data_IF_232997586743
#
_entry.id   IF_232997586743
#
_cell.length_a   1.000
_cell.length_b   1.000
_cell.length_c   1.000
_cell.angle_alpha   90.00
_cell.angle_beta   90.00
_cell.angle_gamma   90.00
#
_symmetry.space_group_name_H-M   'P 1'
#
loop_
_entity.id
_entity.type
_entity.pdbx_description
1 polymer ?
#
# COMPACT_ATOMS: atom_id res chain seq x y z
N UNK A 1 -8.63 11.57 9.16
CA UNK A 1 -7.84 11.34 10.88
C UNK A 1 -6.71 12.29 10.74
N UNK A 2 -6.76 12.59 12.09
CA UNK A 2 -5.89 13.87 12.15
C UNK A 2 -4.61 12.33 12.43
N UNK A 3 -3.15 13.61 12.47
CA UNK A 3 -2.23 12.95 12.51
C UNK A 3 -1.78 12.42 14.31
N UNK A 4 -2.50 13.32 15.12
CA UNK A 4 -2.37 13.22 16.53
C UNK A 4 -3.40 11.70 17.25
N UNK A 5 -4.67 11.48 15.97
CA UNK A 5 -5.32 10.62 16.82
C UNK A 5 -4.60 9.21 15.75
N UNK A 6 -3.77 9.49 15.09
CA UNK A 6 -3.19 8.21 13.91
C UNK A 6 -2.08 7.67 14.98
N UNK A 7 -1.36 8.68 15.50
CA UNK A 7 -0.04 8.55 16.83
C UNK A 7 -0.59 7.74 18.31
N UNK A 8 -1.84 8.10 18.10
CA UNK A 8 -2.76 7.64 19.91
C UNK A 8 -2.88 6.17 19.24
N UNK A 9 -3.88 6.05 17.95
CA UNK A 9 -3.67 4.53 17.78
C UNK A 9 -2.84 3.76 17.41
N UNK A 10 -1.53 4.10 17.02
CA UNK A 10 -0.55 3.56 16.86
C UNK A 10 0.27 3.45 18.30
N UNK A 11 0.33 4.20 19.23
CA UNK A 11 0.93 3.74 20.72
C UNK A 11 -0.17 2.81 21.45
N UNK A 12 -1.45 2.77 21.17
CA UNK A 12 -2.28 1.87 21.73
C UNK A 12 -2.35 0.10 20.83
N UNK A 13 -2.02 0.59 19.78
CA UNK A 13 -1.63 -0.64 19.11
C UNK A 13 -0.35 -1.56 19.40
N UNK A 14 0.74 -0.66 19.67
CA UNK A 14 1.92 -1.22 20.42
C UNK A 14 1.63 -1.77 21.91
N UNK A 15 1.08 -1.25 22.73
CA UNK A 15 0.28 -2.01 24.48
C UNK A 15 -0.27 -2.91 23.97
N UNK A 16 -1.43 -3.08 22.86
CA UNK A 16 -2.72 -4.26 22.88
C UNK A 16 -1.50 -5.64 22.61
N UNK A 17 -0.57 -5.45 21.47
CA UNK A 17 -0.01 -6.24 20.59
C UNK A 17 1.53 -6.24 20.82
N UNK A 18 1.63 -6.45 21.94
CA UNK A 18 3.34 -5.90 22.54
C UNK A 18 4.29 -7.11 22.07
N UNK A 19 3.88 -7.88 21.14
CA UNK A 19 4.64 -9.15 20.63
C UNK A 19 4.86 -8.62 19.02
N UNK A 20 4.23 -7.45 18.77
CA UNK A 20 4.31 -7.34 17.53
C UNK A 20 5.15 -6.12 17.06
N UNK A 21 6.45 -6.06 16.87
CA UNK A 21 7.18 -4.64 16.43
C UNK A 21 6.30 -3.79 15.30
N UNK A 22 6.07 -4.09 14.48
CA UNK A 22 5.52 -3.29 13.27
C UNK A 22 4.12 -3.54 13.71
N UNK A 23 3.34 -2.81 14.35
CA UNK A 23 1.41 -3.50 14.52
C UNK A 23 0.80 -2.60 13.03
N UNK A 24 1.27 -1.63 12.37
CA UNK A 24 0.40 -1.52 11.25
C UNK A 24 0.97 -2.02 10.03
N UNK A 25 1.76 -2.35 10.18
CA UNK A 25 2.66 -2.90 8.80
C UNK A 25 2.17 -4.56 8.75
N UNK A 26 1.83 -5.23 9.93
CA UNK A 26 1.22 -6.56 10.09
C UNK A 26 -0.14 -6.68 9.60
N UNK A 27 -0.56 -7.67 8.79
CA UNK A 27 -2.13 -8.16 8.54
C UNK A 27 -2.27 -7.97 9.57
N UNK A 28 -2.26 -8.59 11.20
CA UNK A 28 -3.03 -8.12 12.16
C UNK A 28 -3.76 -7.07 12.32
N UNK A 29 -3.33 -5.40 11.48
CA UNK A 29 -4.02 -4.63 11.43
C UNK A 29 -5.26 -4.73 10.80
N UNK A 30 -5.97 -5.53 9.81
CA UNK A 30 -7.12 -5.97 9.03
C UNK A 30 -7.61 -6.83 9.48
N UNK A 31 -7.06 -7.88 10.43
CA UNK A 31 -8.19 -8.81 10.90
C UNK A 31 -8.76 -7.97 12.34
N UNK A 32 -7.73 -7.17 12.97
CA UNK A 32 -8.22 -7.04 14.64
C UNK A 32 -7.54 -5.37 14.98
N UNK A 33 -7.61 -4.47 13.74
CA UNK A 33 -7.45 -2.95 13.83
C UNK A 33 -8.69 -2.59 14.22
N UNK A 34 -9.97 -2.85 14.67
CA UNK A 34 -11.39 -3.06 15.11
C UNK A 34 -11.05 -2.63 16.66
N UNK A 35 -10.60 -3.61 17.24
CA UNK A 35 -10.49 -3.38 18.40
C UNK A 35 -9.25 -1.94 19.06
N UNK A 36 -8.81 -1.50 17.97
CA UNK A 36 -7.65 -0.54 18.71
C UNK A 36 -8.75 1.02 18.30
N UNK A 37 -9.61 0.91 17.28
CA UNK A 37 -10.55 1.77 17.34
C UNK A 37 -11.96 1.99 18.20
N UNK A 38 -12.16 0.41 19.05
CA UNK A 38 -12.72 0.87 20.09
C UNK A 38 -12.06 1.28 21.24
N UNK A 39 -10.81 0.84 21.33
CA UNK A 39 -10.30 1.65 22.70
C UNK A 39 -10.26 3.00 22.66
N UNK A 40 -9.85 3.68 21.69
CA UNK A 40 -9.80 5.03 21.27
C UNK A 40 -10.70 5.88 21.38
N UNK A 41 -12.08 5.51 20.70
CA UNK A 41 -13.13 6.26 21.13
C UNK A 41 -13.94 6.04 22.39
N UNK A 42 -13.84 5.00 23.69
CA UNK A 42 -14.08 4.43 24.60
C UNK A 42 -13.18 5.45 25.69
N UNK A 43 -11.79 5.70 24.92
CA UNK A 43 -10.97 6.76 25.93
C UNK A 43 -11.32 8.16 25.85
N UNK A 44 -11.62 8.18 24.40
CA UNK A 44 -12.15 9.72 23.87
C UNK A 44 -13.31 9.79 22.77
N UNK A 45 -14.79 10.09 23.06
CA UNK A 45 -15.82 9.81 22.85
C UNK A 45 -15.87 11.07 21.48
N UNK A 46 -15.75 10.31 20.47
CA UNK A 46 -15.18 11.24 19.31
C UNK A 46 -15.96 10.63 18.33
N UNK A 47 -16.82 10.07 17.84
CA UNK A 47 -17.89 8.97 16.66
C UNK A 47 -17.06 8.14 16.32
N UNK A 48 -16.35 7.06 16.99
CA UNK A 48 -16.17 6.21 15.83
C UNK A 48 -17.19 5.37 15.53
N UNK A 49 -16.72 5.00 14.33
CA UNK A 49 -17.42 4.15 13.63
C UNK A 49 -18.06 2.69 13.90
N UNK A 50 -19.36 2.02 14.17
CA UNK A 50 -19.50 0.86 14.85
C UNK A 50 -20.54 0.22 13.37
N UNK A 51 -19.47 -0.95 13.22
CA UNK A 51 -20.48 -1.43 11.94
C UNK A 51 -21.32 -2.60 12.10
N UNK A 52 -22.71 -1.96 11.86
CA UNK A 52 -23.97 -2.64 11.96
C UNK A 52 -23.90 -4.09 11.49
N UNK A 53 -23.68 -3.93 10.34
CA UNK A 53 -23.75 -5.03 9.51
C UNK A 53 -22.65 -6.45 9.72
N UNK A 54 -22.02 -5.80 10.83
CA UNK A 54 -21.20 -7.42 11.51
C UNK A 54 -21.31 -7.14 13.08
N UNK A 55 -22.09 -7.35 13.29
CA UNK A 55 -22.57 -7.23 14.70
C UNK A 55 -22.40 -6.28 15.64
N UNK A 56 -22.16 -5.13 14.83
CA UNK A 56 -21.95 -3.72 16.23
C UNK A 56 -20.31 -4.08 16.50
N UNK A 57 -19.79 -4.93 15.89
CA UNK A 57 -17.91 -4.33 16.19
C UNK A 57 -17.45 -3.41 15.50
N UNK A 58 -16.59 -3.07 15.96
CA UNK A 58 -15.68 -1.71 15.63
C UNK A 58 -14.48 -2.32 14.28
N UNK A 59 -14.91 -1.31 13.28
CA UNK A 59 -13.97 -1.91 11.99
C UNK A 59 -12.93 -0.50 11.66
N UNK A 60 -12.35 -0.77 11.19
CA UNK A 60 -10.93 -0.47 10.21
C UNK A 60 -11.82 0.68 9.33
N UNK A 61 -11.44 1.80 8.83
CA UNK A 61 -11.93 2.94 7.64
C UNK A 61 -11.47 2.21 6.66
N UNK A 62 -12.90 1.90 5.32
CA UNK A 62 -12.90 1.46 4.07
C UNK A 62 -11.37 1.93 3.79
N UNK A 63 -11.04 3.51 3.82
CA UNK A 63 -10.55 3.59 3.24
C UNK A 63 -8.87 3.38 3.73
N UNK A 64 -9.00 2.31 4.78
CA UNK A 64 -7.35 1.83 5.09
C UNK A 64 -7.21 0.28 4.95
N UNK A 65 -8.85 -0.40 5.11
CA UNK A 65 -8.59 -1.82 4.69
C UNK A 65 -8.63 -1.63 2.78
N UNK A 66 -8.99 -0.76 2.09
CA UNK A 66 -8.41 -0.54 0.80
C UNK A 66 -7.30 -0.46 -0.04
N UNK A 67 -6.08 0.08 1.53
CA UNK A 67 -4.91 0.17 1.07
C UNK A 67 -4.16 -0.97 1.71
N UNK A 68 -4.63 -1.92 2.57
CA UNK A 68 -4.18 -2.84 2.87
C UNK A 68 -4.02 -4.04 1.73
N UNK A 69 -5.34 -4.22 1.30
CA UNK A 69 -5.64 -5.02 -0.04
C UNK A 69 -4.42 -4.68 -1.04
N UNK A 70 -3.94 -3.95 -1.16
CA UNK A 70 -2.57 -3.17 -2.03
C UNK A 70 -1.70 -3.99 -1.95
N UNK A 71 -1.38 -4.84 -0.23
CA UNK A 71 -0.40 -5.37 -0.22
C UNK A 71 -0.13 -6.75 -0.54
N UNK A 72 0.57 -7.43 -0.71
CA UNK A 72 1.25 -8.76 -0.25
C UNK A 72 1.65 -8.83 0.74
N UNK A 73 1.17 -10.01 1.39
CA UNK A 73 1.89 -10.56 2.39
C UNK A 73 2.49 -12.20 2.78
N UNK A 74 3.53 -12.58 3.50
CA UNK A 74 3.94 -13.22 3.39
C UNK A 74 3.85 -13.99 5.19
N UNK A 75 4.07 -15.50 5.21
CA UNK A 75 3.73 -16.32 6.42
C UNK A 75 3.67 -15.71 7.88
N UNK A 76 5.01 -14.85 8.12
CA UNK A 76 5.21 -13.71 8.81
C UNK A 76 4.07 -12.68 9.38
N UNK A 77 3.45 -12.43 8.73
CA UNK A 77 2.35 -11.48 8.18
C UNK A 77 2.88 -10.20 8.06
N UNK A 78 3.80 -9.93 7.91
CA UNK A 78 4.58 -8.73 7.10
C UNK A 78 4.57 -8.50 5.61
N UNK A 79 4.95 -7.31 4.97
CA UNK A 79 3.92 -6.87 3.75
C UNK A 79 5.80 -7.24 3.18
N UNK A 80 5.76 -7.78 1.61
CA UNK A 80 6.27 -7.96 1.29
C UNK A 80 6.63 -7.51 -0.32
N UNK A 81 5.52 -7.27 -0.53
CA UNK A 81 5.28 -6.37 -2.04
C UNK A 81 4.06 -5.17 -1.62
N UNK A 82 4.23 -4.19 -2.20
CA UNK A 82 3.33 -2.81 -2.16
C UNK A 82 3.14 -2.79 -3.78
N UNK A 83 1.50 -2.66 -3.88
CA UNK A 83 1.11 -2.28 -5.27
C UNK A 83 0.17 -1.10 -5.40
N UNK A 84 1.00 0.36 -5.37
CA UNK A 84 0.69 1.85 -5.34
C UNK A 84 -1.01 1.78 -5.92
N UNK A 85 -0.31 1.67 -7.39
CA UNK A 85 -1.57 1.56 -8.47
C UNK A 85 -2.53 0.83 -8.24
N UNK A 86 -2.53 -0.11 -7.28
CA UNK A 86 -3.67 -1.63 -7.60
C UNK A 86 -2.74 -2.96 -8.06
N UNK A 87 -3.82 -3.92 -7.67
CA UNK A 87 -2.66 -4.98 -7.72
C UNK A 87 -3.32 -5.46 -9.17
N UNK A 88 -4.03 -4.79 -9.78
CA UNK A 88 -4.36 -5.11 -11.72
C UNK A 88 -3.36 -3.96 -12.26
N UNK A 89 -2.79 -3.40 -11.68
CA UNK A 89 -1.80 -2.82 -12.33
C UNK A 89 -0.49 -2.54 -12.16
N UNK A 90 0.31 -2.99 -13.47
CA UNK A 90 1.43 -3.63 -13.43
C UNK A 90 3.24 -2.63 -12.24
N UNK A 91 2.55 -2.15 -11.37
CA UNK A 91 3.34 -0.98 -10.81
C UNK A 91 3.61 -1.58 -9.67
N UNK A 92 4.46 -2.38 -8.70
CA UNK A 92 4.75 -2.12 -7.47
C UNK A 92 6.33 -1.90 -7.09
N UNK A 93 6.31 -1.85 -5.64
CA UNK A 93 7.74 -1.54 -4.81
C UNK A 93 7.52 -3.44 -4.31
N UNK A 94 9.22 -3.28 -4.29
CA UNK A 94 9.49 -5.06 -4.01
C UNK A 94 11.24 -4.73 -3.30
N UNK A 95 10.90 -4.71 -2.07
CA UNK A 95 12.41 -4.42 -1.71
C UNK A 95 13.58 -5.31 -2.12
N UNK A 96 13.05 -6.37 -2.79
CA UNK A 96 14.22 -7.63 -3.09
C UNK A 96 14.47 -7.07 -4.76
N UNK A 97 13.63 -6.47 -5.03
CA UNK A 97 13.93 -6.03 -6.70
C UNK A 97 14.48 -4.50 -6.66
N UNK A 98 14.93 -4.11 -7.50
CA UNK A 98 15.49 -2.78 -7.89
C UNK A 98 15.75 -1.67 -7.10
N UNK A 99 16.22 -2.74 -5.78
CA UNK A 99 16.24 -2.02 -3.98
C UNK A 99 15.20 -1.38 -3.78
N UNK A 100 13.71 -1.95 -3.49
CA UNK A 100 12.89 -1.27 -3.50
C UNK A 100 12.29 -0.07 -4.20
N UNK A 101 12.96 0.28 -5.42
CA UNK A 101 12.80 1.52 -6.33
C UNK A 101 11.12 1.30 -6.76
N UNK A 102 9.53 1.88 -7.04
CA UNK A 102 8.98 1.45 -7.91
C UNK A 102 9.35 1.04 -9.02
N UNK A 103 8.79 -0.50 -9.56
CA UNK A 103 8.95 -1.11 -11.36
C UNK A 103 7.98 -1.62 -11.44
N UNK A 104 8.16 -2.33 -12.84
CA UNK A 104 6.76 -3.03 -13.21
C UNK A 104 7.46 -4.39 -13.11
N UNK A 105 6.17 -5.41 -12.41
CA UNK A 105 5.99 -6.37 -11.91
C UNK A 105 6.82 -7.48 -12.86
N UNK A 106 7.43 -8.26 -12.20
CA UNK A 106 8.19 -9.39 -12.64
C UNK A 106 9.32 -8.68 -13.39
N UNK A 107 9.58 -7.17 -13.23
CA UNK A 107 11.37 -7.11 -13.97
C UNK A 107 11.85 -6.16 -12.74
N UNK A 108 12.91 -5.49 -13.02
CA UNK A 108 13.75 -4.73 -12.94
C UNK A 108 14.12 -3.11 -13.49
N UNK A 109 12.64 -3.63 -14.12
CA UNK A 109 13.03 -1.84 -14.86
C UNK A 109 12.14 -0.91 -13.80
N UNK A 110 13.00 -0.31 -13.69
CA UNK A 110 11.92 1.07 -12.54
C UNK A 110 11.00 2.31 -13.68
N UNK A 111 9.86 2.36 -12.89
CA UNK A 111 9.13 3.20 -13.66
C UNK A 111 10.21 4.92 -13.72
N UNK A 112 10.75 5.41 -13.15
CA UNK A 112 11.79 6.12 -13.17
C UNK A 112 12.36 5.73 -14.75
N UNK A 113 13.11 5.11 -14.94
CA UNK A 113 13.58 4.39 -16.41
C UNK A 113 12.35 4.70 -17.52
N UNK A 114 11.15 4.30 -17.42
CA UNK A 114 10.40 4.47 -18.63
C UNK A 114 10.29 6.01 -18.57
N UNK A 115 9.98 6.72 -17.66
CA UNK A 115 9.67 8.20 -17.50
C UNK A 115 10.64 8.93 -17.91
N UNK A 116 12.03 8.84 -17.94
CA UNK A 116 13.37 9.49 -18.66
C UNK A 116 13.24 9.29 -19.88
N UNK A 117 13.05 8.03 -20.38
CA UNK A 117 12.94 7.67 -21.58
C UNK A 117 11.90 8.48 -22.61
N UNK A 118 10.57 8.25 -21.98
CA UNK A 118 9.40 8.94 -22.56
C UNK A 118 9.38 10.41 -22.53
N UNK A 119 9.98 11.23 -21.03
CA UNK A 119 9.52 12.41 -21.34
C UNK A 119 11.33 13.27 -21.59
N UNK A 120 12.28 12.41 -21.21
CA UNK A 120 13.64 13.44 -21.18
C UNK A 120 14.15 12.99 -22.53
N UNK A 121 13.90 11.50 -22.95
CA UNK A 121 14.64 11.50 -24.38
C UNK A 121 13.94 11.25 -25.40
N UNK A 122 12.06 11.81 -25.10
CA UNK A 122 10.94 11.61 -26.05
C UNK A 122 10.74 10.73 -27.14
N UNK A 123 11.31 8.80 -26.37
CA UNK A 123 11.45 7.99 -27.04
C UNK A 123 9.81 7.61 -27.43
N UNK A 124 9.62 6.68 -28.38
CA UNK A 124 8.57 6.51 -28.58
C UNK A 124 8.20 5.29 -28.05
N UNK A 125 6.95 5.19 -27.60
CA UNK A 125 5.78 3.59 -26.41
C UNK A 125 6.66 2.53 -27.18
N UNK A 126 6.46 2.13 -28.31
CA UNK A 126 7.13 1.29 -28.61
C UNK A 126 8.21 0.54 -28.91
N UNK A 127 9.19 1.74 -29.27
CA UNK A 127 10.53 1.23 -28.67
C UNK A 127 10.98 1.05 -27.51
N UNK A 128 10.93 1.81 -26.82
CA UNK A 128 10.98 1.63 -25.29
C UNK A 128 10.36 -0.04 -24.58
N UNK A 129 9.17 -0.36 -25.31
CA UNK A 129 8.54 -1.75 -24.72
C UNK A 129 9.67 -2.53 -25.69
N UNK A 130 10.18 -2.78 -26.72
CA UNK A 130 10.62 -3.45 -27.26
C UNK A 130 12.19 -3.48 -26.96
N UNK A 131 12.63 -2.50 -26.28
CA UNK A 131 14.48 -2.38 -26.03
C UNK A 131 14.20 -2.93 -24.71
N UNK A 132 13.15 -2.25 -23.63
CA UNK A 132 13.25 -3.53 -22.08
C UNK A 132 12.58 -4.33 -21.94
N UNK A 133 12.19 -4.89 -23.10
CA UNK A 133 11.24 -6.38 -22.89
C UNK A 133 9.93 -5.92 -22.31
N UNK A 134 8.77 -5.70 -22.31
CA UNK A 134 7.78 -4.77 -21.67
C UNK A 134 6.77 -5.27 -22.64
N UNK A 135 5.75 -5.34 -22.16
CA UNK A 135 4.51 -4.80 -22.98
C UNK A 135 4.35 -3.40 -23.11
N UNK A 136 3.54 -3.38 -24.30
CA UNK A 136 3.24 -2.11 -24.38
C UNK A 136 2.46 -1.21 -23.36
N UNK A 137 1.24 -1.74 -22.80
CA UNK A 137 0.29 -1.97 -21.70
C UNK A 137 0.98 -1.31 -20.46
N UNK A 138 2.02 -1.69 -20.21
CA UNK A 138 2.92 -1.70 -19.18
C UNK A 138 3.95 -0.60 -19.03
N UNK A 139 4.54 -0.17 -20.01
CA UNK A 139 4.59 1.21 -20.36
C UNK A 139 4.17 1.93 -20.40
N UNK A 140 3.04 1.90 -20.97
CA UNK A 140 2.13 2.76 -20.37
C UNK A 140 1.65 3.74 -19.44
N UNK A 141 1.22 2.13 -18.75
CA UNK A 141 0.44 2.51 -17.40
C UNK A 141 1.82 3.04 -16.36
N UNK A 142 2.77 3.19 -16.26
CA UNK A 142 3.99 2.96 -16.29
C UNK A 142 4.32 4.94 -16.34
N UNK A 143 4.00 5.38 -17.55
CA UNK A 143 3.94 6.60 -17.59
C UNK A 143 2.76 7.34 -17.41
N UNK A 144 1.51 7.00 -17.19
CA UNK A 144 0.59 7.35 -16.60
C UNK A 144 0.60 7.79 -14.96
N UNK A 145 1.57 6.90 -13.99
CA UNK A 145 1.70 6.62 -12.49
C UNK A 145 2.55 7.24 -12.38
N UNK A 146 3.69 7.60 -13.43
CA UNK A 146 4.78 8.84 -13.32
C UNK A 146 4.30 10.18 -13.38
N UNK A 147 3.31 10.52 -14.12
CA UNK A 147 2.84 11.63 -14.17
C UNK A 147 2.31 11.96 -13.02
N UNK A 148 1.51 11.02 -12.35
CA UNK A 148 0.70 11.50 -11.07
C UNK A 148 0.96 11.45 -10.10
N UNK A 149 2.48 10.73 -9.94
CA UNK A 149 2.89 10.98 -8.62
C UNK A 149 3.94 12.39 -8.41
#
# INVERSE_FOLDING_TARGET
MTLAKVRTAHSTARTIWSDIAYPFASLNLKELGGEIMHTIDTENPAGGMMALSKHGQWALPESVESEIEKFDFESDRLPTRWYPAGKNKPIVVDPELAAGRMSIVGTRVTVEIVHDRFFNAKEDIAYIARDLSLKKTDVEEAIKYARAA
#
